data_IF_952784830032
#
_entry.id   IF_952784830032
#
_cell.length_a   1.000
_cell.length_b   1.000
_cell.length_c   1.000
_cell.angle_alpha   90.00
_cell.angle_beta   90.00
_cell.angle_gamma   90.00
#
_symmetry.space_group_name_H-M   'P 1'
#
loop_
_entity.id
_entity.type
_entity.pdbx_description
1 polymer ?
#
# COMPACT_ATOMS: atom_id res chain seq x y z
N UNK A 1 -9.10 0.25 61.50
CA UNK A 1 -9.27 0.67 59.67
C UNK A 1 -8.24 1.07 59.26
N UNK A 2 -7.35 -0.37 59.31
CA UNK A 2 -6.06 -0.29 58.71
C UNK A 2 -5.61 -1.51 57.84
N UNK A 3 -6.85 -2.21 57.68
CA UNK A 3 -6.60 -3.03 56.29
C UNK A 3 -6.38 -3.15 54.82
N UNK A 4 -7.44 -2.28 54.79
CA UNK A 4 -8.04 -2.10 53.49
C UNK A 4 -6.90 -1.26 52.51
N UNK A 5 -6.33 -0.50 53.13
CA UNK A 5 -5.27 0.99 52.71
C UNK A 5 -4.25 0.13 51.54
N UNK A 6 -3.62 -1.20 52.87
CA UNK A 6 -2.39 -1.49 52.17
C UNK A 6 -2.80 -3.21 50.82
N UNK A 7 -3.92 -3.24 51.02
CA UNK A 7 -4.67 -4.37 49.59
C UNK A 7 -4.54 -3.66 48.35
N UNK A 8 -4.77 -2.45 48.84
CA UNK A 8 -5.32 -1.37 47.27
C UNK A 8 -4.27 -1.06 46.56
N UNK A 9 -3.23 -0.98 47.73
CA UNK A 9 -1.60 -0.60 47.17
C UNK A 9 -0.87 -1.46 46.32
N UNK A 10 -1.19 -2.94 47.13
CA UNK A 10 -0.11 -4.09 46.27
C UNK A 10 -1.15 -4.49 45.00
N UNK A 11 -2.22 -4.10 44.75
CA UNK A 11 -2.54 -4.46 43.41
C UNK A 11 -2.16 -3.48 42.67
N UNK A 12 -2.50 -2.47 42.55
CA UNK A 12 -1.69 -0.99 41.94
C UNK A 12 -0.38 -1.45 41.67
N UNK A 13 0.54 -1.75 42.16
CA UNK A 13 1.96 -2.45 41.74
C UNK A 13 1.84 -3.48 40.77
N UNK A 14 0.95 -4.78 41.20
CA UNK A 14 1.08 -5.78 40.31
C UNK A 14 0.32 -4.99 38.58
N UNK A 15 -0.65 -4.16 38.69
CA UNK A 15 -0.85 -4.01 37.49
C UNK A 15 -0.12 -3.24 36.82
N UNK A 16 0.74 -2.09 37.41
CA UNK A 16 1.78 -1.25 37.03
C UNK A 16 3.15 -1.84 36.31
N UNK A 17 3.68 -3.45 36.97
CA UNK A 17 4.50 -4.52 36.66
C UNK A 17 4.12 -5.15 35.54
N UNK A 18 2.45 -5.29 35.29
CA UNK A 18 1.79 -6.32 33.74
C UNK A 18 2.24 -5.56 32.75
N UNK A 19 2.39 -4.27 32.93
CA UNK A 19 2.36 -2.78 31.68
C UNK A 19 3.23 -3.28 31.24
N UNK A 20 4.47 -3.65 32.35
CA UNK A 20 5.74 -3.09 31.06
C UNK A 20 6.35 -4.65 30.86
N UNK A 21 5.37 -6.03 30.64
CA UNK A 21 5.74 -7.39 29.89
C UNK A 21 4.83 -7.22 28.74
N UNK A 22 4.50 -5.52 28.24
CA UNK A 22 3.43 -5.48 26.87
C UNK A 22 5.14 -5.83 25.69
N UNK A 23 5.37 -7.19 25.50
CA UNK A 23 6.05 -7.08 24.24
C UNK A 23 5.57 -7.20 23.14
N UNK A 24 5.32 -5.16 23.17
CA UNK A 24 5.22 -4.70 21.65
C UNK A 24 6.01 -5.04 20.30
N UNK A 25 7.20 -5.49 20.70
CA UNK A 25 8.17 -5.97 19.52
C UNK A 25 7.46 -6.94 18.13
N UNK A 26 6.68 -6.73 17.88
CA UNK A 26 5.64 -7.35 16.53
C UNK A 26 7.04 -8.26 16.11
N UNK A 27 6.49 -9.65 15.72
CA UNK A 27 6.81 -10.63 15.21
C UNK A 27 8.30 -9.81 13.81
N UNK A 28 9.81 -10.20 14.21
CA UNK A 28 10.63 -9.58 13.17
C UNK A 28 10.52 -10.65 12.10
N UNK A 29 10.27 -11.79 12.07
CA UNK A 29 10.34 -12.79 10.98
C UNK A 29 9.67 -12.29 9.89
N UNK A 30 9.60 -12.36 8.33
CA UNK A 30 8.43 -11.95 7.47
C UNK A 30 7.37 -13.07 7.35
N UNK A 31 6.40 -12.09 7.10
CA UNK A 31 4.90 -12.40 7.27
C UNK A 31 4.39 -13.19 5.69
N UNK A 32 3.85 -14.20 6.01
CA UNK A 32 3.32 -14.94 4.92
C UNK A 32 2.57 -13.91 3.97
N UNK A 33 2.38 -13.92 2.78
CA UNK A 33 1.29 -13.14 1.66
C UNK A 33 0.80 -14.02 0.91
N UNK A 34 -0.78 -13.77 1.58
CA UNK A 34 -1.64 -14.37 1.01
C UNK A 34 -1.96 -14.06 -0.65
N UNK A 35 -1.47 -14.94 -1.55
CA UNK A 35 -1.08 -14.28 -3.28
C UNK A 35 -3.01 -15.51 -4.06
N UNK A 36 -3.89 -15.72 -3.14
CA UNK A 36 -5.08 -16.36 -3.48
C UNK A 36 -5.44 -15.43 -4.57
N UNK A 37 -6.28 -15.70 -5.83
CA UNK A 37 -6.35 -14.49 -6.84
C UNK A 37 -5.58 -14.32 -7.76
N UNK A 38 -4.39 -14.28 -7.89
CA UNK A 38 -3.72 -14.29 -8.59
C UNK A 38 -3.51 -15.47 -10.00
N UNK A 39 -2.93 -14.62 -11.02
CA UNK A 39 -2.78 -15.86 -11.86
C UNK A 39 -1.59 -16.78 -11.63
N UNK A 40 -1.27 -17.62 -11.55
CA UNK A 40 -0.40 -18.46 -10.76
C UNK A 40 1.05 -18.48 -11.95
N UNK A 41 2.15 -17.91 -11.12
CA UNK A 41 3.51 -17.87 -12.11
C UNK A 41 4.03 -19.47 -12.21
N UNK A 42 5.23 -19.33 -13.19
CA UNK A 42 6.09 -20.93 -12.67
C UNK A 42 7.27 -20.92 -12.08
N UNK A 43 7.87 -22.25 -11.73
CA UNK A 43 9.05 -22.09 -10.64
C UNK A 43 10.24 -21.70 -10.87
N UNK A 44 10.65 -21.00 -12.34
CA UNK A 44 11.46 -20.37 -12.71
C UNK A 44 10.71 -18.90 -12.38
N UNK A 45 12.32 -18.32 -11.55
CA UNK A 45 12.09 -16.88 -12.64
C UNK A 45 12.09 -16.25 -12.97
N UNK A 46 10.56 -15.52 -13.07
CA UNK A 46 10.34 -14.20 -14.30
C UNK A 46 11.21 -13.03 -14.71
N UNK A 47 11.73 -12.54 -15.38
CA UNK A 47 12.65 -11.30 -15.78
C UNK A 47 11.66 -9.94 -15.86
N UNK A 48 10.47 -10.24 -16.54
CA UNK A 48 9.78 -9.08 -15.85
C UNK A 48 8.42 -8.55 -15.13
N UNK A 49 8.06 -8.01 -14.52
CA UNK A 49 6.48 -8.08 -13.77
C UNK A 49 5.34 -8.60 -14.54
N UNK A 50 4.98 -9.90 -14.48
CA UNK A 50 4.00 -10.33 -15.01
C UNK A 50 2.07 -9.81 -14.86
N UNK A 51 2.61 -8.60 -13.89
CA UNK A 51 1.06 -8.64 -13.36
C UNK A 51 1.10 -6.83 -13.52
N UNK A 52 1.51 -6.36 -14.77
CA UNK A 52 0.99 -5.28 -15.07
C UNK A 52 -0.15 -5.29 -15.71
N UNK A 53 -1.22 -3.72 -15.55
CA UNK A 53 -2.23 -3.72 -16.35
C UNK A 53 -2.67 -4.35 -17.83
N UNK A 54 -1.42 -4.02 -18.60
CA UNK A 54 -1.53 -4.03 -20.43
C UNK A 54 -0.99 -5.72 -20.27
N UNK A 55 -1.00 -6.47 -19.04
CA UNK A 55 -0.64 -7.69 -19.21
C UNK A 55 -1.48 -8.97 -18.60
N UNK A 56 -2.15 -8.19 -17.80
CA UNK A 56 -3.31 -9.03 -16.78
C UNK A 56 -4.57 -8.73 -16.95
N UNK A 57 -4.97 -7.22 -17.17
CA UNK A 57 -6.25 -6.40 -17.53
C UNK A 57 -6.18 -5.72 -16.11
N UNK A 58 -7.29 -4.75 -15.61
CA UNK A 58 -7.15 -4.06 -14.62
C UNK A 58 -7.56 -4.79 -13.38
N UNK A 59 -8.88 -5.82 -13.46
CA UNK A 59 -9.15 -5.75 -12.16
C UNK A 59 -7.71 -6.96 -11.40
N UNK A 60 -7.33 -7.63 -11.87
CA UNK A 60 -6.08 -8.30 -11.71
C UNK A 60 -5.02 -7.98 -11.26
N UNK A 61 -4.43 -6.53 -12.33
CA UNK A 61 -3.27 -5.81 -11.68
C UNK A 61 -4.19 -5.07 -10.07
N UNK A 62 -5.38 -4.53 -10.23
CA UNK A 62 -5.84 -4.14 -8.61
C UNK A 62 -5.96 -4.87 -7.64
N UNK A 63 -6.06 -6.34 -7.92
CA UNK A 63 -5.57 -8.04 -6.86
C UNK A 63 -4.41 -7.41 -6.54
N UNK A 64 -3.55 -7.36 -7.99
CA UNK A 64 -2.04 -7.55 -7.05
C UNK A 64 -1.75 -6.51 -6.37
N UNK A 65 -1.99 -5.12 -6.70
CA UNK A 65 -1.57 -4.05 -6.08
C UNK A 65 -2.52 -4.24 -4.59
N UNK A 66 -3.14 -4.76 -4.40
CA UNK A 66 -4.15 -5.10 -2.91
C UNK A 66 -3.16 -5.91 -2.10
N UNK A 67 -2.86 -7.39 -2.87
CA UNK A 67 -1.86 -8.17 -2.00
C UNK A 67 -0.82 -7.85 -2.49
N UNK A 68 0.33 -6.82 -2.89
CA UNK A 68 0.99 -6.07 -2.84
C UNK A 68 1.33 -4.95 -2.01
N UNK A 69 0.35 -4.42 -1.61
CA UNK A 69 0.11 -3.51 -0.10
C UNK A 69 0.35 -4.32 1.00
N UNK A 70 -0.23 -5.24 0.97
CA UNK A 70 -0.49 -5.43 2.31
C UNK A 70 0.73 -6.20 2.64
N UNK A 71 1.21 -7.24 1.88
CA UNK A 71 3.13 -7.74 2.13
C UNK A 71 3.83 -6.70 1.73
N UNK A 72 3.91 -5.57 1.20
CA UNK A 72 4.72 -4.35 1.41
C UNK A 72 4.99 -4.03 2.55
N UNK A 73 3.09 -3.88 3.49
CA UNK A 73 3.73 -2.95 4.83
C UNK A 73 4.05 -3.76 6.12
N UNK A 74 3.82 -5.36 5.33
CA UNK A 74 3.88 -5.87 6.35
C UNK A 74 5.77 -6.30 6.87
N UNK A 75 6.51 -6.02 5.47
CA UNK A 75 7.59 -7.44 4.93
C UNK A 75 8.96 -5.80 4.43
N UNK A 76 8.29 -4.98 4.49
CA UNK A 76 9.24 -3.72 3.14
C UNK A 76 9.11 -2.62 3.94
N UNK A 77 7.60 -2.22 4.07
CA UNK A 77 7.46 -0.94 5.44
C UNK A 77 8.54 0.25 5.67
N UNK A 78 8.78 -0.84 7.15
CA UNK A 78 9.80 -0.61 8.01
C UNK A 78 11.46 0.06 7.17
N UNK A 79 11.49 -0.25 6.38
CA UNK A 79 13.41 -0.03 5.76
C UNK A 79 12.74 1.23 4.57
N UNK A 80 12.07 0.77 3.96
CA UNK A 80 11.66 1.44 2.37
C UNK A 80 10.38 2.56 2.65
N UNK A 81 10.45 2.37 4.01
CA UNK A 81 9.32 3.48 4.52
C UNK A 81 7.56 3.25 3.72
N UNK A 82 6.62 3.96 4.19
CA UNK A 82 5.11 3.52 3.65
C UNK A 82 4.89 4.27 2.20
N UNK A 83 4.49 3.43 1.58
CA UNK A 83 4.22 3.85 0.05
C UNK A 83 5.01 3.73 -0.43
N UNK A 84 6.50 3.33 -0.15
CA UNK A 84 7.52 2.92 -0.81
C UNK A 84 7.90 4.70 -0.64
N UNK A 85 7.83 5.52 0.18
CA UNK A 85 8.82 6.51 0.10
C UNK A 85 9.54 6.32 1.60
N UNK A 86 10.50 6.68 1.13
CA UNK A 86 11.99 6.29 1.99
C UNK A 86 11.90 7.38 3.18
N UNK A 87 12.44 7.38 4.52
CA UNK A 87 12.54 7.95 5.92
C UNK A 87 14.21 7.93 5.50
N UNK A 88 14.90 7.44 4.68
CA UNK A 88 16.72 7.64 4.13
C UNK A 88 16.97 6.31 5.54
N UNK A 89 16.46 5.33 5.40
CA UNK A 89 16.72 4.07 6.12
C UNK A 89 17.64 3.09 4.83
N UNK A 90 16.44 2.77 4.01
CA UNK A 90 17.27 2.20 2.42
C UNK A 90 16.17 3.23 1.71
N UNK A 91 16.62 2.68 0.28
CA UNK A 91 16.02 3.48 -1.14
C UNK A 91 15.10 3.38 -0.95
N UNK A 92 14.25 4.58 -1.37
CA UNK A 92 12.97 5.24 -2.33
C UNK A 92 12.68 4.17 -3.20
N UNK A 93 11.88 3.26 -3.11
CA UNK A 93 11.64 2.04 -4.48
C UNK A 93 10.72 2.81 -5.73
N UNK A 94 9.87 4.05 -5.24
CA UNK A 94 9.12 4.51 -6.26
C UNK A 94 9.85 4.76 -7.46
N UNK A 95 11.16 4.85 -7.59
CA UNK A 95 12.19 5.44 -8.10
C UNK A 95 12.65 4.18 -9.19
N UNK A 96 12.71 3.16 -9.03
CA UNK A 96 13.41 1.57 -9.43
C UNK A 96 11.91 1.38 -10.55
N UNK A 97 12.37 2.02 -12.15
CA UNK A 97 11.89 1.80 -13.24
C UNK A 97 11.10 0.79 -13.53
N UNK A 98 9.91 1.30 -14.05
CA UNK A 98 9.22 0.22 -14.40
C UNK A 98 9.46 -0.87 -15.68
N UNK A 99 10.39 -1.32 -15.92
CA UNK A 99 11.42 -2.35 -16.89
C UNK A 99 11.98 -2.67 -16.95
N UNK A 100 12.11 -4.37 -17.50
CA UNK A 100 12.68 -5.05 -17.61
C UNK A 100 14.62 -5.41 -16.65
N UNK A 101 15.14 -4.04 -17.02
CA UNK A 101 16.54 -4.30 -16.52
C UNK A 101 15.62 -3.24 -14.61
N UNK A 102 14.81 -2.85 -14.66
CA UNK A 102 14.41 -2.44 -12.81
C UNK A 102 13.34 -3.72 -12.43
N UNK A 103 12.98 -5.25 -13.19
CA UNK A 103 12.37 -5.94 -12.79
C UNK A 103 13.54 -6.93 -12.27
N UNK A 104 14.55 -7.04 -13.49
CA UNK A 104 15.47 -7.98 -12.55
C UNK A 104 16.64 -7.48 -11.55
N UNK A 105 16.44 -6.46 -11.43
CA UNK A 105 17.10 -5.90 -10.22
C UNK A 105 16.17 -5.75 -8.94
N UNK A 106 14.96 -5.70 -8.96
CA UNK A 106 14.02 -6.19 -8.05
C UNK A 106 14.12 -7.27 -7.41
N UNK A 107 13.87 -8.39 -8.38
CA UNK A 107 13.78 -10.01 -8.51
C UNK A 107 15.10 -10.40 -7.70
N UNK A 108 16.12 -10.23 -8.28
CA UNK A 108 17.29 -9.95 -7.52
C UNK A 108 17.57 -10.24 -6.34
N UNK A 109 16.99 -8.78 -6.08
CA UNK A 109 17.01 -8.02 -4.38
C UNK A 109 16.34 -8.81 -3.66
N UNK A 110 14.88 -9.24 -4.39
CA UNK A 110 14.25 -9.44 -3.27
C UNK A 110 14.40 -11.23 -3.23
N UNK A 111 14.69 -11.77 -4.22
CA UNK A 111 15.23 -13.56 -3.99
C UNK A 111 16.29 -13.51 -2.88
N UNK A 112 17.64 -12.76 -3.25
CA UNK A 112 18.79 -12.95 -2.50
C UNK A 112 19.09 -12.42 -1.84
N UNK A 113 18.42 -11.14 -1.50
CA UNK A 113 18.53 -9.95 -0.17
C UNK A 113 19.75 -8.88 -0.48
N UNK A 114 20.40 -8.66 0.35
CA UNK A 114 21.21 -7.47 0.48
C UNK A 114 22.70 -7.55 1.32
N UNK A 115 23.52 -7.92 1.17
CA UNK A 115 24.85 -8.04 1.87
C UNK A 115 26.10 -7.43 1.79
N UNK A 116 25.86 -6.26 2.74
CA UNK A 116 27.43 -5.88 2.41
C UNK A 116 28.31 -5.63 3.76
N UNK A 117 29.59 -5.95 3.42
CA UNK A 117 30.68 -6.51 4.10
C UNK A 117 30.49 -6.93 5.68
N UNK A 118 29.61 -8.14 5.16
CA UNK A 118 29.11 -9.11 6.22
C UNK A 118 27.54 -8.85 6.82
N UNK A 119 27.67 -7.59 6.76
CA UNK A 119 26.60 -6.93 7.41
C UNK A 119 24.99 -6.94 6.26
N UNK A 120 24.08 -8.14 6.65
CA UNK A 120 22.49 -8.24 5.94
C UNK A 120 22.24 -6.98 5.76
N UNK A 121 21.95 -6.54 5.44
CA UNK A 121 20.92 -4.97 5.31
C UNK A 121 19.28 -5.30 4.11
N UNK A 122 19.48 -6.17 3.51
CA UNK A 122 17.96 -6.54 3.03
C UNK A 122 18.12 -7.84 3.31
N UNK A 123 16.88 -8.86 4.04
CA UNK A 123 16.90 -10.32 4.17
C UNK A 123 16.39 -10.85 2.46
N UNK A 124 16.70 -11.68 2.46
CA UNK A 124 16.27 -12.43 1.56
C UNK A 124 14.51 -13.67 1.24
N UNK A 125 14.06 -13.20 0.26
CA UNK A 125 12.79 -13.78 0.45
C UNK A 125 12.45 -14.23 -0.19
N UNK A 126 13.01 -14.81 -1.17
CA UNK A 126 12.61 -15.81 -2.28
C UNK A 126 12.06 -16.85 -1.99
N UNK A 127 12.41 -17.92 -0.99
CA UNK A 127 11.80 -18.75 -0.71
C UNK A 127 11.21 -19.05 0.76
N UNK A 128 11.19 -17.70 1.18
CA UNK A 128 10.03 -17.35 2.38
C UNK A 128 8.53 -17.03 1.56
N UNK A 129 8.81 -16.00 0.58
CA UNK A 129 7.34 -15.65 -0.09
C UNK A 129 6.98 -16.35 -1.20
N UNK A 130 8.04 -16.40 -2.14
CA UNK A 130 7.56 -17.10 -3.44
C UNK A 130 7.57 -15.90 -4.09
N UNK A 131 7.66 -16.30 -5.70
CA UNK A 131 7.41 -15.42 -7.07
C UNK A 131 6.37 -14.49 -7.11
N UNK A 132 5.06 -15.39 -6.59
CA UNK A 132 3.69 -14.44 -6.85
C UNK A 132 3.75 -13.21 -5.82
N UNK A 133 4.12 -13.72 -4.69
CA UNK A 133 4.72 -11.92 -3.46
C UNK A 133 5.54 -11.33 -3.80
N UNK A 134 6.28 -11.75 -4.73
CA UNK A 134 7.07 -10.82 -5.05
C UNK A 134 6.77 -10.04 -6.45
N UNK A 135 6.21 -10.29 -7.11
CA UNK A 135 5.59 -9.79 -8.31
C UNK A 135 4.14 -8.61 -8.06
N UNK A 136 3.51 -9.25 -6.87
CA UNK A 136 2.75 -8.83 -6.40
C UNK A 136 2.60 -7.36 -5.66
N UNK A 137 4.09 -7.43 -4.30
CA UNK A 137 4.88 -6.47 -4.15
C UNK A 137 5.22 -4.87 -5.32
N UNK A 138 5.88 -6.05 -6.38
CA UNK A 138 6.55 -5.20 -7.11
C UNK A 138 5.26 -4.44 -7.97
N UNK A 139 4.56 -4.88 -8.15
CA UNK A 139 3.17 -4.02 -9.05
C UNK A 139 2.91 -3.13 -8.34
N UNK A 140 2.47 -3.46 -6.83
CA UNK A 140 2.38 -2.13 -5.57
C UNK A 140 3.58 -0.95 -5.47
N UNK A 141 4.71 -1.44 -5.95
CA UNK A 141 5.53 0.00 -5.80
C UNK A 141 5.63 0.74 -6.88
N UNK A 142 5.57 0.05 -8.27
CA UNK A 142 5.54 0.15 -9.63
C UNK A 142 4.83 1.82 -9.76
N UNK A 143 3.19 1.32 -9.20
CA UNK A 143 2.13 1.86 -9.30
C UNK A 143 2.34 3.05 -8.40
N UNK A 144 3.26 3.39 -7.35
CA UNK A 144 3.19 4.71 -6.40
C UNK A 144 3.08 5.45 -7.17
N UNK A 145 1.90 6.86 -7.27
CA UNK A 145 3.17 7.95 -7.68
C UNK A 145 4.32 9.17 -6.86
N UNK A 146 4.62 9.71 -8.30
CA UNK A 146 5.59 10.33 -7.89
C UNK A 146 5.66 11.38 -7.08
N UNK A 147 6.76 11.79 -6.45
CA UNK A 147 6.63 13.31 -5.48
C UNK A 147 5.80 14.38 -6.13
N UNK A 148 4.69 14.74 -5.09
CA UNK A 148 4.09 16.07 -5.72
C UNK A 148 3.29 15.72 -7.03
N UNK A 149 3.02 14.71 -7.08
CA UNK A 149 2.08 14.27 -8.65
C UNK A 149 0.38 14.53 -8.53
N UNK A 150 0.19 14.75 -7.16
CA UNK A 150 -1.58 15.43 -7.32
C UNK A 150 -1.10 16.88 -6.31
N UNK A 151 -0.38 17.59 -6.39
CA UNK A 151 -0.39 18.87 -5.70
C UNK A 151 -1.29 19.67 -6.33
N UNK A 152 -1.31 19.80 -8.19
CA UNK A 152 -2.17 20.49 -8.45
C UNK A 152 -3.68 20.11 -8.75
N UNK A 153 -3.98 18.98 -8.16
CA UNK A 153 -5.43 18.59 -8.04
C UNK A 153 -5.73 18.30 -6.63
N UNK A 154 -5.12 19.02 -5.30
CA UNK A 154 -5.37 18.50 -4.05
C UNK A 154 -7.05 19.43 -3.68
N UNK A 155 -6.75 20.75 -3.81
CA UNK A 155 -8.34 21.33 -3.87
C UNK A 155 -9.16 20.80 -4.63
N UNK A 156 -9.51 20.70 -5.75
CA UNK A 156 -10.02 19.78 -5.95
C UNK A 156 -10.63 18.77 -6.34
N UNK A 157 -9.69 17.96 -5.45
CA UNK A 157 -9.95 16.27 -4.56
C UNK A 157 -10.83 16.36 -3.39
N UNK A 158 -10.36 17.52 -3.03
CA UNK A 158 -10.65 17.69 -1.67
C UNK A 158 -12.31 18.31 -1.68
N UNK A 159 -12.34 18.83 -2.51
CA UNK A 159 -13.96 19.30 -3.38
C UNK A 159 -14.40 18.01 -3.68
N UNK A 160 -14.39 17.35 -4.68
CA UNK A 160 -15.04 16.45 -4.87
C UNK A 160 -15.26 15.11 -3.84
N UNK A 161 -14.39 15.26 -2.98
CA UNK A 161 -14.66 14.11 -1.38
C UNK A 161 -15.19 15.05 -0.60
N UNK A 162 -15.27 16.10 -0.51
CA UNK A 162 -17.06 16.84 0.42
C UNK A 162 -18.23 16.60 -0.75
N UNK A 163 -18.23 16.59 -2.25
CA UNK A 163 -19.33 16.31 -2.81
C UNK A 163 -19.87 14.27 -2.66
N UNK A 164 -18.63 13.88 -2.13
CA UNK A 164 -19.05 12.56 -2.66
C UNK A 164 -19.41 11.70 -1.16
N UNK A 165 -18.93 12.73 -0.26
CA UNK A 165 -19.55 12.52 1.32
C UNK A 165 -20.85 12.90 1.91
N UNK A 166 -21.77 13.52 0.48
CA UNK A 166 -23.17 13.95 0.73
C UNK A 166 -23.98 12.88 0.15
N UNK A 167 -23.32 11.96 -0.66
CA UNK A 167 -23.87 10.62 -1.24
C UNK A 167 -23.82 9.31 -0.72
N UNK A 168 -22.84 9.46 0.42
CA UNK A 168 -22.94 7.95 1.25
C UNK A 168 -24.21 7.87 2.04
N UNK A 169 -24.96 8.37 2.42
CA UNK A 169 -26.70 8.59 3.15
C UNK A 169 -27.98 8.09 2.02
N UNK A 170 -27.42 8.77 1.32
CA UNK A 170 -28.36 8.77 -0.25
C UNK A 170 -27.75 9.25 -1.65
N UNK A 171 -27.56 8.62 -2.25
CA UNK A 171 -27.05 8.67 -4.02
C UNK A 171 -28.39 8.84 -5.37
N UNK A 172 -29.34 8.92 -4.41
CA UNK A 172 -30.22 9.32 -5.44
C UNK A 172 -30.17 10.69 -6.14
N UNK A 173 -29.29 11.78 -6.14
CA UNK A 173 -29.05 12.97 -6.67
C UNK A 173 -27.16 12.96 -7.25
N UNK A 174 -26.72 12.00 -7.29
CA UNK A 174 -25.26 11.65 -8.10
C UNK A 174 -25.54 11.56 -8.99
N UNK A 175 -24.58 12.09 -9.17
CA UNK A 175 -24.13 11.74 -10.88
C UNK A 175 -22.54 11.49 -10.85
N UNK A 176 -23.27 9.97 -11.36
CA UNK A 176 -22.31 8.70 -10.91
C UNK A 176 -21.07 9.10 -11.79
N UNK A 177 -21.63 9.34 -13.29
CA UNK A 177 -21.27 9.48 -14.48
C UNK A 177 -19.85 10.66 -14.73
N UNK A 178 -20.34 11.72 -14.19
CA UNK A 178 -19.71 12.88 -14.05
C UNK A 178 -18.77 12.78 -12.97
N UNK A 179 -18.78 12.03 -11.96
CA UNK A 179 -17.43 11.83 -10.79
C UNK A 179 -16.98 11.08 -10.99
N UNK A 180 -16.83 9.86 -11.61
CA UNK A 180 -16.27 8.99 -12.33
C UNK A 180 -15.15 9.15 -13.45
N UNK A 181 -15.61 10.33 -14.55
CA UNK A 181 -15.15 10.78 -15.26
C UNK A 181 -14.08 11.59 -14.61
N UNK A 182 -14.61 12.78 -13.82
CA UNK A 182 -13.56 13.40 -13.55
C UNK A 182 -12.71 13.11 -12.62
N UNK A 183 -12.87 12.38 -11.73
CA UNK A 183 -11.21 11.54 -11.34
C UNK A 183 -10.95 10.85 -11.79
N UNK A 184 -11.88 10.39 -12.75
CA UNK A 184 -9.91 9.39 -14.02
C UNK A 184 -9.68 9.89 -14.94
N UNK A 185 -10.05 11.27 -15.08
CA UNK A 185 -9.58 12.25 -16.06
C UNK A 185 -7.64 12.65 -15.04
N UNK A 186 -8.58 13.24 -13.35
CA UNK A 186 -7.35 13.65 -12.99
C UNK A 186 -6.28 12.40 -12.79
N UNK A 187 -6.56 11.18 -12.49
CA UNK A 187 -6.27 9.97 -12.11
C UNK A 187 -4.80 9.80 -13.10
N UNK A 188 -5.66 10.24 -14.91
CA UNK A 188 -4.68 10.09 -16.29
C UNK A 188 -3.85 10.92 -16.09
N UNK A 189 -3.53 11.66 -15.29
CA UNK A 189 -2.11 13.27 -15.35
C UNK A 189 -1.42 12.80 -14.22
N UNK A 190 -1.56 11.91 -13.07
CA UNK A 190 -0.82 11.33 -12.57
C UNK A 190 0.15 10.36 -12.77
N UNK A 191 1.34 11.08 -12.73
CA UNK A 191 2.66 10.49 -13.00
C UNK A 191 3.07 9.51 -11.73
N UNK A 192 3.70 8.09 -12.13
CA UNK A 192 4.31 7.26 -11.12
C UNK A 192 5.80 7.56 -11.25
N UNK A 193 6.47 7.60 -10.18
CA UNK A 193 8.02 7.42 -10.02
C UNK A 193 8.82 6.58 -10.71
N UNK A 194 8.04 5.39 -11.12
CA UNK A 194 8.83 4.09 -11.99
C UNK A 194 8.56 4.93 -13.39
N UNK A 195 8.03 5.92 -13.85
CA UNK A 195 7.76 5.50 -15.20
C UNK A 195 6.54 4.54 -15.76
N UNK A 196 6.34 3.51 -15.09
CA UNK A 196 5.53 2.96 -14.78
C UNK A 196 3.40 3.59 -15.60
N UNK A 197 2.92 2.96 -16.58
CA UNK A 197 1.95 3.90 -17.38
C UNK A 197 0.92 4.65 -16.68
N UNK A 198 0.13 3.32 -15.33
CA UNK A 198 -1.15 3.74 -14.32
C UNK A 198 -0.40 4.29 -12.91
N UNK A 199 -1.06 4.71 -12.06
CA UNK A 199 -0.42 5.45 -11.03
C UNK A 199 -1.72 4.93 -10.26
N UNK A 200 -1.55 4.04 -9.28
CA UNK A 200 -2.79 3.76 -8.28
C UNK A 200 -2.85 5.07 -7.21
N UNK A 201 -3.39 5.90 -7.78
CA UNK A 201 -3.55 7.42 -7.12
C UNK A 201 -4.55 7.29 -6.33
N UNK A 202 -5.17 8.10 -5.53
CA UNK A 202 -6.26 8.47 -4.52
C UNK A 202 -7.30 8.95 -5.56
N UNK A 203 -7.60 9.17 -6.94
CA UNK A 203 -8.45 9.80 -7.58
C UNK A 203 -8.38 8.44 -8.42
N UNK A 204 -7.57 7.79 -8.74
CA UNK A 204 -8.19 6.82 -9.32
C UNK A 204 -8.49 5.59 -8.58
N UNK A 205 -8.12 5.08 -7.37
CA UNK A 205 -8.92 4.34 -6.46
C UNK A 205 -10.69 4.78 -6.21
N UNK A 206 -10.62 6.44 -5.73
CA UNK A 206 -12.20 6.70 -5.70
C UNK A 206 -12.67 6.97 -6.92
N UNK A 207 -12.44 6.34 -8.15
CA UNK A 207 -12.82 6.48 -9.48
C UNK A 207 -13.38 4.99 -9.13
N UNK A 208 -12.86 4.04 -8.95
CA UNK A 208 -12.89 2.71 -9.42
C UNK A 208 -13.73 1.88 -8.12
N UNK A 209 -14.43 3.01 -6.56
CA UNK A 209 -15.15 2.50 -6.24
C UNK A 209 -16.68 3.15 -5.95
N UNK A 210 -16.81 3.78 -7.03
CA UNK A 210 -18.16 4.74 -7.45
C UNK A 210 -18.92 3.42 -7.77
N UNK A 211 -19.45 2.86 -7.39
CA UNK A 211 -20.48 1.76 -8.19
C UNK A 211 -22.01 2.37 -8.10
N UNK A 212 -22.00 3.50 -7.92
CA UNK A 212 -23.75 4.14 -7.72
C UNK A 212 -24.01 3.67 -6.13
N UNK A 213 -23.92 3.06 -5.54
CA UNK A 213 -24.45 3.04 -4.26
C UNK A 213 -24.17 3.85 -3.07
N UNK A 214 -25.26 3.97 -1.76
CA UNK A 214 -24.27 4.71 -0.68
C UNK A 214 -22.84 3.90 -0.29
N UNK A 215 -22.57 3.10 -0.43
CA UNK A 215 -21.79 2.52 0.50
C UNK A 215 -20.49 2.66 -0.91
N UNK A 216 -20.36 2.51 -2.18
CA UNK A 216 -19.64 2.78 -3.13
C UNK A 216 -18.74 4.26 -2.78
N UNK A 217 -19.89 5.29 -2.86
CA UNK A 217 -19.44 6.57 -2.39
C UNK A 217 -18.58 6.91 -1.16
N UNK A 218 -19.13 5.74 0.21
CA UNK A 218 -18.98 6.24 1.60
C UNK A 218 -17.16 5.51 1.20
N UNK A 219 -17.06 4.21 0.41
CA UNK A 219 -15.44 3.89 0.03
C UNK A 219 -14.64 4.73 -0.39
N UNK A 220 -15.29 5.75 -1.40
CA UNK A 220 -14.58 6.52 -2.27
C UNK A 220 -14.27 7.69 -1.47
N UNK A 221 -15.13 8.55 -0.69
CA UNK A 221 -14.91 9.57 0.44
C UNK A 221 -13.92 9.03 1.14
N UNK A 222 -13.74 7.98 1.62
CA UNK A 222 -12.99 6.99 2.64
C UNK A 222 -11.58 6.87 2.24
N UNK A 223 -11.33 6.69 1.12
CA UNK A 223 -10.41 6.49 0.13
C UNK A 223 -9.54 7.79 -0.43
N UNK A 224 -10.23 8.92 -0.66
CA UNK A 224 -9.50 10.59 -0.66
C UNK A 224 -9.22 10.68 0.61
N UNK A 225 -9.69 10.50 1.72
CA UNK A 225 -9.80 11.01 2.66
C UNK A 225 -8.34 10.92 3.48
N UNK A 226 -8.39 9.28 3.31
CA UNK A 226 -7.14 8.79 3.61
C UNK A 226 -6.03 8.98 2.95
N UNK A 227 -5.76 9.44 1.43
CA UNK A 227 -5.19 9.40 0.68
C UNK A 227 -4.87 10.87 0.41
N UNK A 228 -5.54 11.66 0.23
CA UNK A 228 -5.09 13.34 0.78
C UNK A 228 -4.40 13.09 2.30
N UNK A 229 -4.67 12.64 2.98
CA UNK A 229 -3.51 13.01 4.18
C UNK A 229 -2.34 12.62 4.27
N UNK A 230 -2.18 11.38 4.15
CA UNK A 230 -1.01 10.82 3.50
C UNK A 230 0.07 11.64 2.41
N UNK A 231 -0.65 12.49 1.59
CA UNK A 231 0.27 13.83 0.83
C UNK A 231 0.59 15.07 1.10
N UNK A 232 0.94 14.80 2.52
CA UNK A 232 1.19 15.87 3.21
C UNK A 232 2.15 16.02 3.98
#
# INVERSE_FOLDING_TARGET
MTGTFGRSLALGTALAAAATLVLAHGDVAPQAVDTTGLPEVGEDWLTENPYRADKVGEDVWLRAIEIGASGYNQNCARCHGLEAVSGGLAPDLRYLEAEEYGDEWYAERFRDGYTQNGITKMPAFGELLGQEAAWAIRTYVEARPDEGALDDYTDELKGLRDQIAGYATDASGADQDALVARLSEIAAEVETGSGAPVADSVAYRAAYLIDGTPEGYKAAEEALTIGLSAAH
#
